data_IF_064726936856
#
_entry.id   IF_064726936856
#
_cell.length_a   1.000
_cell.length_b   1.000
_cell.length_c   1.000
_cell.angle_alpha   90.00
_cell.angle_beta   90.00
_cell.angle_gamma   90.00
#
_symmetry.space_group_name_H-M   'P 1'
#
loop_
_entity.id
_entity.type
_entity.pdbx_description
1 polymer ?
#
# COMPACT_ATOMS: atom_id res chain seq x y z
N UNK A 1 12.03 -7.04 45.58
CA UNK A 1 12.36 -6.72 44.30
C UNK A 1 11.37 -5.91 43.80
N UNK A 2 11.65 -4.99 43.62
CA UNK A 2 10.71 -4.08 43.40
C UNK A 2 10.74 -4.00 41.85
N UNK A 3 9.74 -4.21 41.05
CA UNK A 3 9.60 -4.18 39.89
C UNK A 3 9.62 -5.55 38.76
N UNK A 4 9.00 -6.62 39.51
CA UNK A 4 9.08 -7.78 39.01
C UNK A 4 7.09 -7.68 39.30
N UNK A 5 6.71 -7.85 37.77
CA UNK A 5 5.25 -7.85 37.74
C UNK A 5 4.98 -10.00 38.39
N UNK A 6 4.11 -10.18 39.57
CA UNK A 6 3.68 -10.67 40.14
C UNK A 6 2.69 -11.46 39.67
N UNK A 7 2.01 -11.21 38.64
CA UNK A 7 0.99 -12.13 38.06
C UNK A 7 0.85 -11.57 36.06
N UNK A 8 1.11 -12.63 35.64
CA UNK A 8 1.15 -12.25 33.97
C UNK A 8 -0.38 -12.79 33.89
N UNK A 9 -1.39 -12.29 33.18
CA UNK A 9 -3.16 -12.83 32.40
C UNK A 9 -2.30 -12.63 30.93
N UNK A 10 -2.13 -14.12 30.76
CA UNK A 10 -3.09 -14.30 29.62
C UNK A 10 -4.25 -14.35 28.74
N UNK A 11 -4.57 -13.81 28.05
CA UNK A 11 -6.14 -13.98 27.41
C UNK A 11 -5.94 -15.31 26.32
N UNK A 12 -6.88 -16.54 27.24
CA UNK A 12 -7.25 -17.23 26.29
C UNK A 12 -7.96 -17.45 24.83
N UNK A 13 -8.31 -15.51 24.37
CA UNK A 13 -9.37 -15.48 23.66
C UNK A 13 -8.97 -15.26 22.15
N UNK A 14 -7.02 -15.73 22.26
CA UNK A 14 -5.89 -15.48 20.90
C UNK A 14 -5.09 -14.69 20.79
N UNK A 15 -4.86 -14.37 19.76
CA UNK A 15 -3.45 -13.41 19.60
C UNK A 15 -4.07 -12.28 19.06
N UNK A 16 -3.66 -11.15 19.20
CA UNK A 16 -3.47 -9.93 18.41
C UNK A 16 -2.56 -9.58 17.21
N UNK A 17 -2.69 -8.94 16.51
CA UNK A 17 -1.58 -8.34 15.55
C UNK A 17 -1.61 -6.98 15.70
N UNK A 18 -1.07 -6.44 16.09
CA UNK A 18 -1.00 -4.50 16.32
C UNK A 18 -0.13 -4.36 15.59
N UNK A 19 -0.48 -3.50 14.36
CA UNK A 19 0.57 -2.91 13.43
C UNK A 19 0.23 -1.44 13.00
N UNK A 20 0.99 -0.40 12.16
CA UNK A 20 0.15 0.82 11.20
C UNK A 20 0.38 0.83 10.14
N UNK A 21 -0.75 1.82 9.93
CA UNK A 21 -1.13 1.81 8.21
C UNK A 21 -0.58 3.02 8.07
N UNK A 22 -0.44 2.97 6.89
CA UNK A 22 -0.42 4.84 6.24
C UNK A 22 -1.92 5.19 5.99
N UNK A 23 -1.87 6.73 5.96
CA UNK A 23 -3.21 7.55 5.31
C UNK A 23 -3.70 7.29 4.39
N UNK A 24 -2.47 6.88 3.54
CA UNK A 24 -3.33 6.52 1.86
C UNK A 24 -3.62 4.96 1.72
N UNK A 25 -3.75 4.54 2.84
CA UNK A 25 -4.13 2.55 2.73
C UNK A 25 -5.01 2.78 3.40
N UNK A 26 -5.32 3.63 4.54
CA UNK A 26 -7.00 3.66 5.10
C UNK A 26 -8.43 3.26 4.48
N UNK A 27 -8.50 3.47 3.23
CA UNK A 27 -9.85 2.99 2.66
C UNK A 27 -9.34 1.99 1.88
N UNK A 28 -8.28 0.75 2.14
CA UNK A 28 -8.39 -0.54 1.92
C UNK A 28 -8.19 -1.12 3.42
N UNK A 29 -7.38 -0.68 4.42
CA UNK A 29 -7.41 -1.43 5.75
C UNK A 29 -8.52 -1.34 6.43
N UNK A 30 -9.72 -1.53 6.75
CA UNK A 30 -10.63 -1.11 7.34
C UNK A 30 -10.96 -2.26 8.02
N UNK A 31 -11.95 -2.26 9.03
CA UNK A 31 -12.57 -3.40 9.76
C UNK A 31 -13.18 -4.55 8.94
N UNK A 32 -13.13 -5.86 9.55
CA UNK A 32 -13.15 -6.66 8.60
C UNK A 32 -12.21 -6.99 7.45
N UNK A 33 -11.05 -6.60 7.16
CA UNK A 33 -10.25 -6.14 6.19
C UNK A 33 -9.41 -7.76 6.66
N UNK A 34 -8.84 -8.72 5.57
CA UNK A 34 -8.36 -9.77 5.96
C UNK A 34 -7.13 -10.06 5.35
N UNK A 35 -5.83 -10.07 6.32
CA UNK A 35 -4.68 -10.17 6.26
C UNK A 35 -3.76 -11.07 6.19
N UNK A 36 -2.96 -11.22 5.05
CA UNK A 36 -1.74 -12.61 5.56
C UNK A 36 -0.77 -11.94 6.34
N UNK A 37 -0.66 -12.66 7.18
CA UNK A 37 0.27 -13.17 8.05
C UNK A 37 1.42 -13.88 8.00
N UNK A 38 2.78 -13.83 8.33
CA UNK A 38 3.17 -14.36 8.18
C UNK A 38 4.75 -14.36 9.62
N UNK A 39 4.60 -15.19 10.74
CA UNK A 39 5.88 -15.40 11.69
C UNK A 39 6.60 -16.53 11.81
N UNK A 40 8.16 -16.04 12.55
CA UNK A 40 9.17 -16.95 12.14
C UNK A 40 8.87 -18.77 12.67
N UNK A 41 7.67 -18.27 14.13
CA UNK A 41 7.27 -19.21 14.79
C UNK A 41 5.96 -20.45 14.20
N UNK A 42 5.12 -19.78 13.81
CA UNK A 42 4.45 -20.50 13.24
C UNK A 42 4.12 -20.04 11.62
N UNK A 43 4.88 -20.03 11.12
CA UNK A 43 4.82 -19.92 9.39
C UNK A 43 3.33 -18.78 9.30
N UNK A 44 2.76 -18.99 8.18
CA UNK A 44 1.62 -18.15 7.58
C UNK A 44 0.62 -18.65 8.18
N UNK A 45 -0.56 -17.52 8.38
CA UNK A 45 -1.83 -17.59 9.06
C UNK A 45 -2.30 -16.38 8.55
N UNK A 46 -3.96 -15.99 8.49
CA UNK A 46 -4.38 -14.68 8.32
C UNK A 46 -4.97 -13.86 9.56
N UNK A 47 -5.14 -12.78 9.90
CA UNK A 47 -5.87 -12.28 11.15
C UNK A 47 -6.70 -11.34 10.15
N UNK A 48 -7.82 -10.49 10.75
CA UNK A 48 -8.91 -9.91 10.29
C UNK A 48 -8.88 -8.90 11.18
N UNK A 49 -8.81 -7.74 10.43
CA UNK A 49 -8.86 -6.17 10.77
C UNK A 49 -10.16 -6.13 12.01
N UNK A 50 -9.93 -5.58 13.58
CA UNK A 50 -11.17 -5.60 14.14
C UNK A 50 -11.19 -3.79 14.14
N UNK A 51 -10.31 -3.19 14.53
CA UNK A 51 -10.16 -1.71 15.16
C UNK A 51 -9.20 -1.17 13.95
N UNK A 52 -9.16 0.05 13.18
CA UNK A 52 -8.32 1.40 12.85
C UNK A 52 -8.32 2.41 13.86
N UNK A 53 -7.61 2.96 14.33
CA UNK A 53 -7.11 4.24 14.78
C UNK A 53 -8.30 5.01 14.06
N UNK A 54 -9.03 6.29 14.65
CA UNK A 54 -9.34 7.71 13.85
C UNK A 54 -7.99 8.66 14.01
N UNK A 55 -6.88 8.26 14.83
CA UNK A 55 -5.99 9.60 15.34
C UNK A 55 -4.71 8.76 14.98
N UNK A 56 -3.66 9.50 13.94
CA UNK A 56 -2.51 9.08 13.76
C UNK A 56 -1.62 9.11 14.92
N UNK A 57 -0.70 8.07 14.59
CA UNK A 57 0.39 7.50 15.63
C UNK A 57 1.36 8.83 15.66
N UNK A 58 1.43 9.68 17.81
CA UNK A 58 2.54 10.29 17.10
C UNK A 58 3.74 9.96 18.27
N UNK A 59 4.79 10.20 17.15
CA UNK A 59 6.27 9.59 18.07
C UNK A 59 6.51 7.87 17.00
N UNK A 60 8.44 7.75 17.70
CA UNK A 60 8.68 6.59 16.68
C UNK A 60 8.13 5.34 17.64
N UNK A 61 6.95 5.38 17.39
CA UNK A 61 6.44 3.86 17.88
C UNK A 61 6.49 2.79 17.05
N UNK A 62 6.94 2.77 15.75
CA UNK A 62 6.51 1.64 14.75
C UNK A 62 7.81 1.29 14.31
N UNK A 63 8.17 -0.07 13.95
CA UNK A 63 8.90 -0.33 13.24
C UNK A 63 9.28 -0.84 12.01
N UNK A 64 9.90 0.20 11.46
CA UNK A 64 9.76 0.34 9.47
C UNK A 64 10.25 1.16 9.06
N UNK A 65 10.52 1.72 7.78
CA UNK A 65 10.95 2.69 7.23
C UNK A 65 9.61 3.28 7.38
N UNK A 66 9.37 4.34 7.73
CA UNK A 66 8.24 5.51 7.66
C UNK A 66 8.55 6.28 6.83
N UNK A 67 7.62 6.82 5.81
CA UNK A 67 7.64 8.09 5.09
C UNK A 67 7.39 9.33 6.12
N UNK A 68 8.14 10.12 6.39
CA UNK A 68 7.66 11.46 7.24
C UNK A 68 6.53 12.49 6.78
N UNK A 69 6.53 11.80 5.59
CA UNK A 69 5.32 13.18 5.07
C UNK A 69 4.02 12.37 4.57
N UNK A 70 3.79 11.64 5.74
CA UNK A 70 2.50 10.60 5.66
C UNK A 70 2.01 10.66 7.25
N UNK A 71 0.82 10.55 7.76
CA UNK A 71 0.43 9.91 9.00
C UNK A 71 0.05 8.51 8.88
N UNK A 72 0.82 8.03 10.17
CA UNK A 72 0.34 6.25 10.27
C UNK A 72 -1.05 6.23 10.84
N UNK A 73 -1.85 5.54 11.12
CA UNK A 73 -3.14 4.85 12.19
C UNK A 73 -2.17 3.73 12.54
N UNK A 74 -2.64 3.09 14.00
CA UNK A 74 -2.52 2.21 14.52
C UNK A 74 -3.59 1.60 13.96
N UNK A 75 -3.88 0.10 14.15
CA UNK A 75 -4.27 -0.89 13.46
C UNK A 75 -4.70 -2.53 14.48
N UNK A 76 -5.27 -3.01 14.51
CA UNK A 76 -5.38 -4.14 15.73
C UNK A 76 -6.14 -5.07 14.81
N UNK A 77 -5.60 -6.59 14.41
CA UNK A 77 -6.27 -7.74 13.99
C UNK A 77 -6.03 -8.86 14.79
N UNK A 78 -7.28 -9.48 14.80
CA UNK A 78 -7.36 -10.87 15.18
C UNK A 78 -6.83 -12.15 15.19
N UNK A 79 -6.47 -12.55 15.24
CA UNK A 79 -5.91 -13.84 14.47
C UNK A 79 -7.09 -15.27 15.13
N UNK A 80 -7.78 -16.05 14.30
CA UNK A 80 -8.86 -16.96 14.83
C UNK A 80 -8.48 -18.33 15.00
N UNK A 81 -7.23 -18.41 14.27
CA UNK A 81 -6.64 -19.92 14.57
C UNK A 81 -5.47 -19.73 15.62
N UNK A 82 -6.47 -20.80 16.99
CA UNK A 82 -5.75 -21.36 18.05
C UNK A 82 -4.96 -21.81 18.45
N UNK A 83 -4.78 -22.47 16.79
CA UNK A 83 -3.44 -23.68 17.15
C UNK A 83 -1.99 -23.10 17.11
N UNK A 84 -1.81 -22.04 16.32
CA UNK A 84 -0.90 -21.08 16.22
C UNK A 84 -0.09 -20.76 17.43
N UNK A 85 1.10 -21.44 17.41
CA UNK A 85 2.17 -21.15 18.49
C UNK A 85 3.01 -20.00 18.19
N UNK A 86 2.26 -18.87 17.78
CA UNK A 86 2.69 -17.63 18.51
C UNK A 86 2.62 -17.43 20.22
N UNK A 87 4.26 -16.26 20.18
CA UNK A 87 4.24 -15.68 21.64
C UNK A 87 4.12 -14.17 21.59
N UNK A 88 3.80 -13.98 22.88
CA UNK A 88 3.73 -12.33 23.15
C UNK A 88 4.39 -11.47 22.18
N UNK A 89 4.58 -10.65 21.94
CA UNK A 89 5.72 -10.04 21.58
C UNK A 89 6.47 -10.20 19.87
N UNK A 90 5.80 -11.33 19.37
CA UNK A 90 5.97 -11.92 18.35
C UNK A 90 6.78 -10.93 17.00
N UNK A 91 7.56 -11.15 16.22
CA UNK A 91 7.50 -10.26 15.30
C UNK A 91 6.44 -10.75 13.72
N UNK A 92 5.66 -10.24 13.20
CA UNK A 92 4.94 -10.85 12.54
C UNK A 92 5.01 -9.37 10.94
N UNK A 93 5.36 -10.31 10.04
CA UNK A 93 4.91 -9.62 8.61
C UNK A 93 3.74 -10.08 8.65
N UNK A 94 3.06 -8.19 7.90
CA UNK A 94 1.81 -8.50 7.44
C UNK A 94 2.06 -7.86 5.87
N UNK A 95 1.55 -8.69 5.20
CA UNK A 95 1.35 -8.81 3.81
C UNK A 95 -0.38 -8.25 3.36
N UNK A 96 -0.42 -7.42 2.52
CA UNK A 96 -2.13 -7.18 2.16
C UNK A 96 -1.74 -6.95 0.34
N UNK A 97 -2.57 -7.69 -0.27
CA UNK A 97 -2.41 -7.62 -1.41
C UNK A 97 -3.94 -6.81 -1.64
N UNK A 98 -3.75 -5.91 -2.13
CA UNK A 98 -5.30 -4.92 -2.37
C UNK A 98 -5.86 -5.88 -3.51
N UNK A 99 -6.73 -6.09 -3.90
CA UNK A 99 -7.54 -6.60 -5.03
C UNK A 99 -7.90 -5.38 -5.89
N UNK A 100 -7.05 -5.24 -6.95
CA UNK A 100 -8.32 -4.42 -8.12
C UNK A 100 -9.69 -4.97 -8.08
N UNK A 101 -11.27 -4.15 -7.78
CA UNK A 101 -12.19 -4.43 -8.43
C UNK A 101 -12.10 -4.53 -9.46
N UNK A 102 -13.16 -5.47 -10.34
CA UNK A 102 -13.02 -5.68 -11.74
C UNK A 102 -13.62 -4.26 -12.54
N UNK A 103 -13.81 -2.80 -11.83
CA UNK A 103 -13.90 -1.59 -12.14
C UNK A 103 -12.75 -0.87 -12.12
N UNK A 104 -11.69 -1.02 -11.46
CA UNK A 104 -10.08 -0.68 -11.07
C UNK A 104 -9.82 -0.20 -12.09
N UNK A 105 -9.17 1.10 -11.91
CA UNK A 105 -8.41 1.42 -13.33
C UNK A 105 -6.65 0.71 -12.78
N UNK A 106 -6.20 0.30 -13.22
CA UNK A 106 -4.85 0.06 -12.89
C UNK A 106 -3.98 0.16 -13.99
N UNK A 107 -2.55 0.90 -13.78
CA UNK A 107 -1.92 1.07 -14.59
C UNK A 107 0.04 0.45 -14.00
N UNK A 108 0.71 0.44 -14.79
CA UNK A 108 2.10 0.30 -14.49
C UNK A 108 2.59 0.84 -13.81
N UNK A 109 3.37 1.12 -12.48
CA UNK A 109 3.66 1.83 -11.89
C UNK A 109 5.25 2.74 -12.25
N UNK A 110 5.92 1.77 -13.20
CA UNK A 110 6.79 2.28 -14.20
C UNK A 110 6.12 3.85 -15.10
N UNK A 111 5.07 3.97 -15.65
CA UNK A 111 4.39 4.99 -15.55
C UNK A 111 4.38 5.74 -14.32
N UNK A 112 4.27 5.99 -13.69
CA UNK A 112 4.40 6.99 -12.46
C UNK A 112 5.14 7.65 -11.86
N UNK A 113 5.59 8.90 -11.96
CA UNK A 113 6.00 9.66 -11.34
C UNK A 113 5.81 10.97 -9.88
N UNK A 114 6.82 10.74 -9.03
CA UNK A 114 6.58 11.67 -7.51
C UNK A 114 7.41 12.50 -7.70
N UNK A 115 7.14 13.84 -7.89
CA UNK A 115 7.39 15.20 -7.58
C UNK A 115 6.45 15.81 -6.38
N UNK A 116 7.73 16.29 -4.85
CA UNK A 116 6.90 17.21 -3.71
C UNK A 116 5.07 16.18 -3.37
N UNK A 117 5.59 15.16 -3.38
CA UNK A 117 4.40 14.40 -2.56
C UNK A 117 3.40 14.16 -3.07
N UNK A 118 3.51 14.47 -4.54
CA UNK A 118 2.25 14.41 -5.80
C UNK A 118 2.72 13.02 -7.12
N UNK A 119 1.98 12.42 -7.21
CA UNK A 119 1.92 11.45 -8.13
C UNK A 119 1.21 12.24 -9.58
N UNK A 120 2.10 11.38 -9.93
CA UNK A 120 1.63 12.21 -11.76
C UNK A 120 2.41 11.25 -12.97
N UNK A 121 1.52 11.56 -13.77
CA UNK A 121 1.75 10.86 -15.25
C UNK A 121 1.71 11.97 -16.23
N UNK A 122 2.69 11.58 -17.35
CA UNK A 122 2.58 12.13 -18.16
C UNK A 122 1.53 11.70 -19.21
N UNK A 123 0.38 12.32 -20.23
CA UNK A 123 -0.59 12.13 -20.28
C UNK A 123 -0.72 13.05 -21.95
N UNK A 124 -1.14 12.37 -23.05
CA UNK A 124 -1.01 13.08 -24.38
C UNK A 124 -2.90 14.09 -23.81
N UNK A 125 -2.23 15.36 -25.01
CA UNK A 125 -3.45 16.35 -24.60
C UNK A 125 -3.38 17.06 -26.14
N UNK A 126 -3.97 16.53 -26.39
CA UNK A 126 -3.96 16.47 -28.38
C UNK A 126 -2.50 16.43 -29.01
N UNK A 127 -1.62 15.61 -28.63
CA UNK A 127 -0.36 15.58 -29.85
C UNK A 127 0.72 16.47 -28.51
N UNK A 128 0.35 16.77 -27.15
CA UNK A 128 1.57 17.44 -27.05
C UNK A 128 1.45 16.99 -25.39
N UNK A 129 2.44 16.35 -24.77
CA UNK A 129 2.66 16.07 -23.51
C UNK A 129 1.97 16.91 -22.42
N UNK A 130 1.43 16.50 -21.56
CA UNK A 130 1.01 17.39 -20.33
C UNK A 130 1.55 16.41 -18.97
N UNK A 131 1.50 17.32 -18.17
CA UNK A 131 1.80 16.47 -16.31
C UNK A 131 0.61 16.48 -15.86
N UNK A 132 0.13 15.33 -15.56
CA UNK A 132 -1.32 14.76 -15.13
C UNK A 132 -1.23 14.53 -13.39
N UNK A 133 -2.04 15.49 -12.77
CA UNK A 133 -1.70 14.61 -11.38
C UNK A 133 -2.36 13.83 -11.03
N UNK A 134 -2.46 12.70 -10.38
CA UNK A 134 -2.88 11.57 -10.32
C UNK A 134 -3.78 11.12 -8.75
N UNK A 135 -4.62 10.87 -8.24
CA UNK A 135 -4.98 9.78 -6.82
C UNK A 135 -4.32 8.51 -7.11
N UNK A 136 -3.21 7.89 -6.79
CA UNK A 136 -2.79 6.95 -6.71
C UNK A 136 -3.19 6.12 -5.26
N UNK A 137 -3.57 4.94 -5.70
CA UNK A 137 -3.74 3.95 -4.29
C UNK A 137 -3.16 3.06 -4.27
N UNK A 138 -3.29 1.76 -3.41
CA UNK A 138 -2.52 0.56 -3.14
C UNK A 138 -1.49 0.23 -4.31
N UNK A 139 -0.65 -0.41 -3.89
CA UNK A 139 0.19 -1.58 -5.13
C UNK A 139 -0.44 -2.68 -5.53
N UNK A 140 -0.69 -3.10 -6.61
CA UNK A 140 -0.98 -4.43 -6.61
C UNK A 140 0.13 -5.11 -7.71
N UNK A 141 0.11 -6.51 -8.06
CA UNK A 141 1.10 -7.20 -9.01
C UNK A 141 2.20 -7.17 -8.57
N UNK A 142 1.92 -7.91 -7.13
CA UNK A 142 3.51 -7.66 -6.38
C UNK A 142 4.40 -6.28 -6.58
N UNK A 143 3.64 -5.16 -6.86
CA UNK A 143 4.57 -4.24 -6.94
C UNK A 143 4.76 -3.38 -7.62
N UNK A 144 4.05 -4.19 -8.98
CA UNK A 144 4.16 -3.87 -10.30
C UNK A 144 3.44 -2.85 -11.04
N UNK A 145 2.93 -2.73 -10.20
CA UNK A 145 1.10 -1.83 -10.58
C UNK A 145 0.50 -1.05 -10.06
N UNK A 146 -0.16 0.02 -9.59
CA UNK A 146 -0.61 0.62 -9.44
C UNK A 146 -2.54 1.04 -9.39
N UNK A 147 -3.15 1.23 -8.58
CA UNK A 147 -4.76 1.50 -8.69
C UNK A 147 -4.80 3.30 -8.86
N UNK A 148 -4.71 3.79 -9.72
CA UNK A 148 -5.99 4.74 -9.75
C UNK A 148 -7.12 5.32 -9.49
N UNK A 149 -6.98 6.32 -8.54
CA UNK A 149 -8.56 5.98 -7.83
C UNK A 149 -8.88 7.69 -8.42
N UNK A 150 -8.02 8.40 -8.85
CA UNK A 150 -8.84 9.44 -9.79
C UNK A 150 -7.00 10.30 -10.61
N UNK A 151 -8.39 11.78 -11.80
CA UNK A 151 -7.27 11.81 -12.61
C UNK A 151 -6.79 11.40 -13.67
N UNK A 152 -7.21 10.36 -13.95
CA UNK A 152 -7.43 9.77 -15.51
C UNK A 152 -8.56 9.04 -15.66
N UNK A 153 -8.72 9.02 -17.13
CA UNK A 153 -10.07 8.27 -17.65
C UNK A 153 -9.64 6.96 -18.80
N UNK A 154 -10.23 6.44 -18.51
CA UNK A 154 -9.50 5.08 -19.44
C UNK A 154 -9.08 5.30 -21.00
N UNK A 155 -9.98 6.58 -21.70
CA UNK A 155 -9.35 6.40 -22.70
C UNK A 155 -7.85 7.29 -22.84
N UNK A 156 -7.28 7.75 -21.83
CA UNK A 156 -6.20 8.85 -21.36
C UNK A 156 -5.02 7.98 -21.94
N UNK A 157 -4.54 8.76 -22.72
CA UNK A 157 -2.57 7.85 -23.69
C UNK A 157 -1.88 8.51 -22.35
N UNK A 158 -0.87 7.71 -21.68
CA UNK A 158 -0.37 8.08 -21.37
C UNK A 158 1.65 7.52 -21.54
N UNK A 159 2.18 8.52 -20.93
CA UNK A 159 4.17 7.96 -22.24
C UNK A 159 4.31 7.18 -20.78
N UNK A 160 5.49 6.59 -21.46
CA UNK A 160 6.65 5.97 -20.63
C UNK A 160 7.98 7.40 -20.37
N UNK A 161 7.87 7.55 -18.59
CA UNK A 161 8.80 9.17 -18.18
C UNK A 161 9.74 9.07 -17.80
N UNK A 162 10.73 8.17 -18.17
CA UNK A 162 12.13 8.20 -18.27
C UNK A 162 12.78 8.46 -19.65
N UNK A 163 12.23 8.90 -20.61
CA UNK A 163 12.70 9.02 -21.94
C UNK A 163 13.41 10.51 -21.95
N UNK A 164 14.33 10.67 -22.82
CA UNK A 164 15.87 12.02 -22.70
C UNK A 164 14.70 13.26 -23.06
N UNK A 165 13.64 13.06 -24.32
CA UNK A 165 12.43 14.05 -24.85
C UNK A 165 11.33 14.04 -23.97
N UNK A 166 10.86 13.53 -23.06
CA UNK A 166 9.97 13.54 -21.72
C UNK A 166 9.76 14.63 -20.97
N UNK A 167 8.81 15.26 -21.72
CA UNK A 167 9.04 16.71 -20.82
C UNK A 167 7.60 17.18 -21.26
N UNK A 168 7.25 18.23 -20.56
CA UNK A 168 5.77 19.10 -20.50
C UNK A 168 6.00 20.07 -21.86
N UNK A 169 5.31 20.13 -22.83
CA UNK A 169 5.22 20.39 -24.21
C UNK A 169 5.74 19.71 -25.20
N UNK A 170 6.28 18.63 -25.46
CA UNK A 170 7.04 17.90 -25.96
C UNK A 170 5.56 17.15 -27.09
N UNK A 171 6.28 16.63 -28.13
CA UNK A 171 5.13 16.07 -29.11
C UNK A 171 4.85 14.60 -28.61
N UNK A 172 4.05 13.68 -29.09
CA UNK A 172 3.70 12.81 -28.73
C UNK A 172 3.63 12.13 -30.09
N UNK A 173 3.75 10.85 -29.88
CA UNK A 173 3.59 9.71 -31.25
C UNK A 173 2.71 8.59 -30.43
N UNK A 174 1.48 7.96 -30.71
CA UNK A 174 0.90 7.00 -30.16
C UNK A 174 1.77 6.06 -30.78
N UNK A 175 2.19 4.75 -29.87
CA UNK A 175 3.03 3.66 -30.23
C UNK A 175 2.45 2.41 -29.33
N UNK A 176 2.23 1.43 -29.66
CA UNK A 176 1.91 -0.06 -29.00
C UNK A 176 3.32 -0.28 -27.92
N UNK A 177 3.08 -0.95 -26.98
CA UNK A 177 3.64 -1.55 -26.07
C UNK A 177 4.85 -2.06 -26.58
N UNK A 178 4.78 -2.85 -27.91
CA UNK A 178 5.87 -3.86 -28.26
C UNK A 178 6.64 -2.72 -29.04
N UNK A 179 6.19 -2.10 -29.57
CA UNK A 179 6.98 -1.02 -30.51
C UNK A 179 7.73 0.11 -29.38
N UNK A 180 7.48 -0.02 -28.02
CA UNK A 180 8.35 0.72 -26.89
C UNK A 180 9.00 0.41 -26.27
N UNK A 181 9.35 -1.30 -26.56
CA UNK A 181 10.49 -2.41 -25.88
C UNK A 181 11.14 -2.28 -26.93
N UNK A 182 10.92 -2.62 -28.18
CA UNK A 182 11.92 -2.71 -29.51
C UNK A 182 11.98 -4.31 -29.82
N UNK A 183 10.52 -5.05 -29.51
CA UNK A 183 10.07 -6.27 -30.06
C UNK A 183 9.78 -6.19 -31.66
#
# INVERSE_FOLDING_TARGET
TEGKALIKVKSSDGFYVIGSVSELMLDDIKEGTKLDCTSYTSGSFEAEVMDVSEYPVTGNSFYGSSNPNVSYYAFTAVVSDKTLQLEDQDWVTVNYEASATENSMVIQKAFVRNDNNKNYVYKDDNGILKKQEISAGATVDSGYSVIVKGGLSEDDLIAFPYGKDVKEGAKTKEVTLDQMYGY
#
